data_IF_043668647430
#
_entry.id   IF_043668647430
#
_cell.length_a   1.000
_cell.length_b   1.000
_cell.length_c   1.000
_cell.angle_alpha   90.00
_cell.angle_beta   90.00
_cell.angle_gamma   90.00
#
_symmetry.space_group_name_H-M   'P 1'
#
loop_
_entity.id
_entity.type
_entity.pdbx_description
1 polymer ?
#
# COMPACT_ATOMS: atom_id res chain seq x y z
N UNK A 1 -1.70 -24.94 -8.13
CA UNK A 1 -0.65 -23.39 -7.57
C UNK A 1 -1.88 -22.05 -8.52
N UNK A 2 -1.99 -22.62 -9.79
CA UNK A 2 -1.84 -21.32 -11.01
C UNK A 2 -3.38 -20.69 -10.40
N UNK A 3 -4.25 -21.42 -9.67
CA UNK A 3 -5.34 -20.35 -9.33
C UNK A 3 -5.56 -19.66 -7.95
N UNK A 4 -3.98 -19.79 -7.84
CA UNK A 4 -4.15 -19.13 -6.48
C UNK A 4 -2.81 -17.99 -6.62
N UNK A 5 -2.36 -18.27 -7.48
CA UNK A 5 -1.74 -16.96 -8.01
C UNK A 5 -2.43 -15.54 -8.86
N UNK A 6 -3.41 -16.75 -9.65
CA UNK A 6 -4.83 -15.54 -10.62
C UNK A 6 -5.54 -14.79 -9.09
N UNK A 7 -5.54 -14.94 -7.63
CA UNK A 7 -6.10 -14.49 -6.38
C UNK A 7 -5.43 -13.72 -6.03
N UNK A 8 -4.13 -13.51 -6.22
CA UNK A 8 -2.93 -12.59 -5.72
C UNK A 8 -2.69 -11.38 -7.26
N UNK A 9 -2.81 -11.49 -8.20
CA UNK A 9 -3.09 -10.75 -9.48
C UNK A 9 -4.05 -10.21 -9.45
N UNK A 10 -5.50 -9.95 -8.51
CA UNK A 10 -6.50 -9.43 -9.06
C UNK A 10 -6.08 -7.78 -7.73
N UNK A 11 -6.52 -6.76 -9.36
CA UNK A 11 -5.91 -5.51 -9.27
C UNK A 11 -6.91 -5.24 -7.46
N UNK A 12 -7.65 -5.77 -6.90
CA UNK A 12 -7.88 -5.48 -5.34
C UNK A 12 -6.73 -5.76 -4.69
N UNK A 13 -6.54 -7.46 -4.75
CA UNK A 13 -5.38 -7.94 -3.45
C UNK A 13 -4.18 -7.02 -3.60
N UNK A 14 -3.87 -7.02 -4.93
CA UNK A 14 -2.64 -5.84 -5.38
C UNK A 14 -2.55 -4.20 -4.78
N UNK A 15 -4.22 -3.64 -4.73
CA UNK A 15 -4.02 -2.49 -4.23
C UNK A 15 -4.03 -2.55 -2.26
N UNK A 16 -4.38 -3.94 -1.85
CA UNK A 16 -4.39 -4.27 -0.73
C UNK A 16 -2.91 -4.30 -0.50
N UNK A 17 -2.24 -4.54 -1.18
CA UNK A 17 -0.47 -4.66 -0.74
C UNK A 17 -0.19 -3.43 -0.81
N UNK A 18 -0.85 -2.65 -2.01
CA UNK A 18 0.18 -0.79 -2.08
C UNK A 18 -0.09 0.08 -0.89
N UNK A 19 -1.35 -0.55 -0.17
CA UNK A 19 -1.50 -0.24 1.05
C UNK A 19 -1.00 -0.39 1.97
N UNK A 20 -0.62 -2.04 2.70
CA UNK A 20 -0.28 -2.29 3.59
C UNK A 20 1.53 -1.98 3.40
N UNK A 21 2.09 -1.47 2.15
CA UNK A 21 3.20 -1.18 1.91
C UNK A 21 2.98 0.64 2.48
N UNK A 22 2.08 1.12 2.02
CA UNK A 22 2.16 2.58 2.34
C UNK A 22 2.23 2.50 4.23
N UNK A 23 1.55 1.37 4.67
CA UNK A 23 1.29 1.97 5.78
C UNK A 23 2.88 1.13 6.78
N UNK A 24 3.51 0.26 6.32
CA UNK A 24 4.93 -0.29 6.42
C UNK A 24 5.82 1.12 6.92
N UNK A 25 5.89 2.23 5.67
CA UNK A 25 6.33 3.31 5.12
C UNK A 25 5.92 4.36 6.20
N UNK A 26 5.04 4.36 6.47
CA UNK A 26 4.50 5.70 7.53
C UNK A 26 4.53 5.22 9.06
N UNK A 27 4.69 3.88 9.24
CA UNK A 27 5.20 3.73 10.64
C UNK A 27 6.79 3.57 10.50
N UNK A 28 7.72 3.51 9.74
CA UNK A 28 9.00 3.54 9.41
C UNK A 28 9.93 4.79 9.42
N UNK A 29 8.41 6.01 9.01
CA UNK A 29 9.12 7.25 9.08
C UNK A 29 8.59 7.68 10.05
N UNK A 30 7.77 7.58 11.09
CA UNK A 30 7.79 7.90 12.21
C UNK A 30 8.67 7.64 13.36
N UNK A 31 10.07 7.05 12.96
CA UNK A 31 11.19 7.09 13.39
C UNK A 31 11.83 7.65 12.36
N UNK A 32 13.10 8.74 12.96
CA UNK A 32 13.33 9.87 12.24
C UNK A 32 14.75 9.52 11.64
N UNK A 33 15.27 8.36 12.22
CA UNK A 33 16.35 7.62 12.15
C UNK A 33 16.41 6.81 10.66
N UNK A 34 15.20 6.43 10.35
CA UNK A 34 14.79 5.49 9.27
C UNK A 34 14.43 6.27 8.27
N UNK A 35 13.39 6.89 8.26
CA UNK A 35 12.37 7.53 7.25
C UNK A 35 11.92 8.74 7.47
N UNK A 36 12.10 9.30 8.73
CA UNK A 36 11.76 11.04 9.03
C UNK A 36 10.57 11.25 8.68
N UNK A 37 10.11 12.70 8.22
CA UNK A 37 8.99 12.86 7.51
C UNK A 37 8.74 12.59 6.35
N UNK A 38 10.07 12.71 5.32
CA UNK A 38 9.94 11.94 3.97
C UNK A 38 9.08 10.73 3.78
N UNK A 39 9.24 9.44 4.59
CA UNK A 39 8.65 8.34 4.67
C UNK A 39 7.29 8.72 5.17
N UNK A 40 7.14 9.47 6.33
CA UNK A 40 5.34 9.54 6.33
C UNK A 40 4.78 10.10 5.08
N UNK A 41 5.19 11.33 4.24
CA UNK A 41 4.34 11.63 3.30
C UNK A 41 4.13 11.01 2.22
N UNK A 42 5.95 9.98 2.01
CA UNK A 42 5.12 8.69 1.27
C UNK A 42 4.20 7.90 1.74
N UNK A 43 4.40 7.62 2.80
CA UNK A 43 3.38 6.16 3.16
C UNK A 43 2.12 6.83 3.19
N UNK A 44 1.99 8.24 3.37
CA UNK A 44 0.49 8.86 3.91
C UNK A 44 -0.22 8.83 1.83
N UNK A 45 1.13 9.01 0.96
CA UNK A 45 0.12 9.41 -0.24
C UNK A 45 0.70 8.18 -0.60
N UNK A 46 1.02 6.92 -0.59
CA UNK A 46 0.88 5.11 -1.09
C UNK A 46 -0.21 4.67 -0.11
N UNK A 47 -0.81 5.13 0.76
CA UNK A 47 -2.16 4.54 1.72
C UNK A 47 -3.42 5.31 0.63
N UNK A 48 -3.03 6.69 0.52
CA UNK A 48 -3.97 7.21 -0.24
C UNK A 48 -4.42 6.89 -1.50
N UNK A 49 -3.13 6.74 -2.30
CA UNK A 49 -3.71 5.92 -3.65
C UNK A 49 -4.23 4.68 -3.66
N UNK A 50 -3.38 3.25 -2.60
CA UNK A 50 -4.00 2.50 -2.36
C UNK A 50 -5.29 2.40 -2.63
N UNK A 51 -5.95 2.67 -1.34
CA UNK A 51 -7.45 3.41 -0.94
C UNK A 51 -8.16 3.48 -1.90
N UNK A 52 -8.08 4.33 -2.21
CA UNK A 52 -8.74 4.98 -3.70
C UNK A 52 -8.49 4.26 -5.00
N UNK A 53 -7.67 3.59 -5.44
CA UNK A 53 -7.68 2.76 -6.20
C UNK A 53 -8.35 1.06 -6.32
N UNK A 54 -7.88 0.43 -4.65
CA UNK A 54 -8.94 -0.52 -4.19
C UNK A 54 -10.40 0.14 -4.34
N UNK A 55 -10.66 1.55 -4.40
CA UNK A 55 -12.43 1.29 -4.39
C UNK A 55 -12.27 1.67 -6.23
N UNK A 56 -11.75 1.93 -7.08
CA UNK A 56 -11.93 2.47 -8.51
C UNK A 56 -11.86 0.82 -8.97
N UNK A 57 -11.27 -0.29 -8.86
CA UNK A 57 -10.66 -1.26 -9.25
C UNK A 57 -11.59 -2.75 -8.45
N UNK A 58 -12.03 -2.39 -7.35
CA UNK A 58 -13.62 -3.42 -6.57
C UNK A 58 -14.65 -2.63 -7.03
N UNK A 59 -15.14 -2.82 -8.16
CA UNK A 59 -16.33 -2.72 -8.51
C UNK A 59 -17.24 -3.95 -9.12
#
# INVERSE_FOLDING_TARGET
>A
MAAKFKECTKPHSLMHSLTGLGLGLLLVGLFAALGGQTGVVLGIILIVIGVLGDFAVNK
#
